data_IF_763738739946
#
_entry.id   IF_763738739946
#
_cell.length_a   1.000
_cell.length_b   1.000
_cell.length_c   1.000
_cell.angle_alpha   90.00
_cell.angle_beta   90.00
_cell.angle_gamma   90.00
#
_symmetry.space_group_name_H-M   'P 1'
#
loop_
_entity.id
_entity.type
_entity.pdbx_description
1 polymer ?
#
# COMPACT_ATOMS: atom_id res chain seq x y z
N UNK A 1 -20.23 -12.91 -7.98
CA UNK A 1 -20.16 -11.74 -7.73
C UNK A 1 -20.76 -10.66 -7.67
N UNK A 2 -20.84 -9.69 -6.04
CA UNK A 2 -22.04 -8.99 -6.05
C UNK A 2 -20.97 -7.49 -6.04
N UNK A 3 -21.61 -6.53 -6.79
CA UNK A 3 -21.03 -5.23 -6.23
C UNK A 3 -22.05 -4.18 -5.75
N UNK A 4 -21.48 -4.20 -4.50
CA UNK A 4 -22.15 -3.41 -3.23
C UNK A 4 -21.92 -1.67 -3.16
N UNK A 5 -23.18 -0.56 -3.55
CA UNK A 5 -22.64 0.48 -3.22
C UNK A 5 -23.58 1.59 -1.79
N UNK A 6 -23.95 0.59 -1.59
CA UNK A 6 -24.71 1.33 0.14
C UNK A 6 -23.90 0.29 1.33
N UNK A 7 -23.16 0.78 2.64
CA UNK A 7 -22.75 0.83 3.46
C UNK A 7 -24.18 -0.39 4.41
N UNK A 8 -25.17 0.05 3.93
CA UNK A 8 -26.01 -0.69 4.46
C UNK A 8 -26.46 -2.10 4.10
N UNK A 9 -25.79 -2.08 2.71
CA UNK A 9 -26.25 -3.44 2.01
C UNK A 9 -25.43 -4.43 2.32
N UNK A 10 -23.89 -3.72 2.43
CA UNK A 10 -22.54 -4.32 2.23
C UNK A 10 -23.04 -4.99 3.72
N UNK A 11 -23.35 -4.46 4.68
CA UNK A 11 -23.16 -5.04 6.43
C UNK A 11 -24.66 -6.05 5.89
N UNK A 12 -25.89 -5.46 5.05
CA UNK A 12 -26.61 -6.87 5.94
C UNK A 12 -26.16 -8.14 4.96
N UNK A 13 -25.36 -8.11 4.22
CA UNK A 13 -24.94 -9.25 3.71
C UNK A 13 -23.96 -10.18 4.30
N UNK A 14 -23.24 -9.02 4.84
CA UNK A 14 -21.79 -9.55 5.79
C UNK A 14 -22.60 -10.59 7.06
N UNK A 15 -23.61 -9.72 7.56
CA UNK A 15 -24.44 -10.29 8.82
C UNK A 15 -24.98 -11.78 8.71
N UNK A 16 -25.20 -12.33 7.20
CA UNK A 16 -25.72 -13.50 6.97
C UNK A 16 -23.93 -14.20 7.39
N UNK A 17 -23.06 -13.73 6.46
CA UNK A 17 -22.41 -14.88 6.25
C UNK A 17 -21.95 -15.02 7.92
N UNK A 18 -21.42 -13.80 8.97
CA UNK A 18 -21.25 -13.72 10.35
C UNK A 18 -22.08 -15.06 11.32
N UNK A 19 -23.46 -15.26 10.85
CA UNK A 19 -24.57 -15.98 11.76
C UNK A 19 -24.34 -17.22 11.35
N UNK A 20 -23.38 -17.88 9.65
CA UNK A 20 -22.74 -18.99 9.04
C UNK A 20 -21.53 -18.87 9.75
N UNK A 21 -21.21 -18.04 10.67
CA UNK A 21 -19.60 -18.35 11.57
C UNK A 21 -18.58 -18.25 10.16
N UNK A 22 -18.44 -17.92 9.09
CA UNK A 22 -17.30 -17.56 7.87
C UNK A 22 -16.55 -16.24 8.34
N UNK A 23 -15.53 -16.58 7.90
CA UNK A 23 -14.52 -15.87 8.37
C UNK A 23 -14.57 -14.81 6.99
N UNK A 24 -14.35 -13.77 7.18
CA UNK A 24 -14.49 -12.30 6.36
C UNK A 24 -13.03 -12.09 6.37
N UNK A 25 -12.57 -12.07 4.59
CA UNK A 25 -10.99 -11.55 4.36
C UNK A 25 -11.66 -10.06 3.52
N UNK A 26 -10.31 -9.33 3.84
CA UNK A 26 -10.80 -7.81 3.44
C UNK A 26 -9.60 -6.93 2.62
N UNK A 27 -9.84 -6.69 1.58
CA UNK A 27 -8.45 -6.06 0.82
C UNK A 27 -8.53 -4.60 0.22
N UNK A 28 -8.53 -3.66 0.82
CA UNK A 28 -8.99 -2.28 0.73
C UNK A 28 -7.62 -2.15 -0.48
N UNK A 29 -8.54 -1.42 -1.35
CA UNK A 29 -8.10 -0.77 -2.80
C UNK A 29 -8.27 0.77 -3.40
N UNK A 30 -7.88 1.76 -4.15
CA UNK A 30 -8.51 2.71 -4.90
C UNK A 30 -8.76 2.20 -6.19
N UNK A 31 -9.11 0.94 -6.60
CA UNK A 31 -9.13 0.18 -8.23
C UNK A 31 -8.12 0.84 -9.17
N UNK A 32 -8.21 0.74 -10.19
CA UNK A 32 -7.07 0.46 -11.47
C UNK A 32 -6.30 -0.55 -10.73
N UNK A 33 -7.06 -1.79 -10.79
CA UNK A 33 -6.37 -3.20 -10.30
C UNK A 33 -4.89 -3.40 -11.12
N UNK A 34 -4.40 -4.08 -11.04
CA UNK A 34 -3.13 -4.97 -11.37
C UNK A 34 -2.92 -5.99 -11.05
N UNK A 35 -2.02 -6.76 -11.58
CA UNK A 35 -1.28 -8.36 -11.03
C UNK A 35 -1.10 -8.17 -9.33
N UNK A 36 -0.54 -7.59 -8.82
CA UNK A 36 -0.22 -7.06 -7.49
C UNK A 36 -1.53 -6.74 -6.55
N UNK A 37 -2.69 -6.28 -7.26
CA UNK A 37 -3.86 -6.34 -6.42
C UNK A 37 -4.24 -7.97 -6.08
N UNK A 38 -4.34 -8.29 -7.68
CA UNK A 38 -4.82 -9.68 -7.59
C UNK A 38 -4.46 -10.71 -6.86
N UNK A 39 -2.90 -10.83 -6.46
CA UNK A 39 -2.21 -11.40 -5.59
C UNK A 39 -2.89 -11.20 -4.51
N UNK A 40 -3.12 -10.17 -3.89
CA UNK A 40 -3.64 -10.14 -2.11
C UNK A 40 -4.96 -10.19 -2.63
N UNK A 41 -6.03 -9.84 -3.53
CA UNK A 41 -7.39 -11.33 -3.86
C UNK A 41 -7.20 -12.62 -3.59
N UNK A 42 -6.59 -13.09 -3.95
CA UNK A 42 -5.81 -14.34 -3.97
C UNK A 42 -5.31 -14.96 -2.59
N UNK A 43 -4.55 -14.26 -1.80
CA UNK A 43 -4.47 -14.87 -0.59
C UNK A 43 -5.33 -14.37 0.12
N UNK A 44 -6.38 -13.55 -0.02
CA UNK A 44 -7.93 -13.09 1.03
C UNK A 44 -8.63 -14.27 0.64
N UNK A 45 -9.27 -14.67 -0.78
CA UNK A 45 -10.04 -16.06 -1.24
C UNK A 45 -9.23 -17.11 -0.43
N UNK A 46 -8.30 -17.78 -0.58
CA UNK A 46 -7.54 -18.59 0.28
C UNK A 46 -7.85 -19.13 1.60
N UNK A 47 -7.36 -17.70 2.58
CA UNK A 47 -7.41 -17.99 3.70
C UNK A 47 -8.92 -18.01 4.34
N UNK A 48 -10.04 -17.23 4.07
CA UNK A 48 -11.63 -16.94 4.02
C UNK A 48 -12.38 -17.15 3.45
N UNK A 49 -13.81 -17.07 4.09
CA UNK A 49 -14.54 -17.66 3.54
C UNK A 49 -15.75 -16.73 2.98
N UNK A 50 -15.20 -15.87 2.70
CA UNK A 50 -15.66 -14.50 2.18
C UNK A 50 -15.05 -13.85 1.90
N UNK A 51 -14.21 -13.10 0.71
CA UNK A 51 -13.95 -12.10 0.41
C UNK A 51 -14.34 -10.63 -0.05
N UNK A 52 -14.16 -9.86 0.46
CA UNK A 52 -14.48 -8.52 0.10
C UNK A 52 -13.42 -7.05 -0.67
N UNK A 53 -13.82 -6.92 -1.35
CA UNK A 53 -12.60 -5.94 -1.96
C UNK A 53 -13.60 -4.84 -2.09
N UNK A 54 -12.66 -3.57 -1.51
CA UNK A 54 -13.07 -2.10 -1.77
C UNK A 54 -12.46 -1.51 -3.08
N UNK A 55 -13.00 -0.73 -3.82
CA UNK A 55 -12.91 0.10 -4.90
C UNK A 55 -13.33 1.57 -4.29
N UNK A 56 -12.53 2.29 -4.02
CA UNK A 56 -12.61 3.66 -3.14
C UNK A 56 -11.52 4.27 -3.38
N UNK A 57 -11.38 5.54 -4.42
CA UNK A 57 -10.50 6.57 -4.71
C UNK A 57 -10.96 7.75 -3.03
N UNK A 58 -9.98 7.61 -1.67
CA UNK A 58 -10.24 8.35 -0.84
C UNK A 58 -9.63 9.62 -1.25
N UNK A 59 -10.46 10.86 -1.25
CA UNK A 59 -10.04 12.20 -1.26
C UNK A 59 -9.17 12.74 0.08
N UNK A 60 -9.28 12.44 1.21
CA UNK A 60 -8.59 13.00 2.47
C UNK A 60 -7.19 12.32 2.55
N UNK A 61 -6.87 11.18 1.70
CA UNK A 61 -5.46 11.32 1.76
C UNK A 61 -4.64 11.90 0.32
N UNK A 62 -5.26 12.23 -0.73
CA UNK A 62 -4.26 13.01 -1.75
C UNK A 62 -3.60 14.39 -0.80
N UNK A 63 -2.43 14.45 -1.11
CA UNK A 63 -2.08 16.31 -0.61
C UNK A 63 -1.83 17.08 -2.15
N UNK A 64 -1.99 16.03 -3.51
CA UNK A 64 -1.87 17.24 -4.61
C UNK A 64 -3.45 16.47 -5.07
N UNK A 65 -4.22 17.91 -5.54
CA UNK A 65 -5.21 17.42 -6.15
C UNK A 65 -5.15 17.42 -7.63
N UNK A 66 -4.55 17.36 -8.34
CA UNK A 66 -3.73 17.16 -9.67
C UNK A 66 -3.41 15.63 -9.84
N UNK A 67 -3.07 14.86 -8.65
CA UNK A 67 -3.07 12.97 -8.33
C UNK A 67 -3.91 12.38 -7.65
N UNK A 68 -5.09 13.33 -7.46
CA UNK A 68 -6.40 12.81 -7.63
C UNK A 68 -7.37 12.64 -8.49
N UNK A 69 -7.40 14.08 -9.20
CA UNK A 69 -8.08 14.32 -10.46
C UNK A 69 -7.87 13.17 -11.40
N UNK A 70 -6.58 12.66 -11.48
CA UNK A 70 -5.93 12.06 -12.43
C UNK A 70 -5.52 10.86 -12.47
N UNK A 71 -6.43 9.98 -10.85
CA UNK A 71 -5.98 9.05 -10.29
C UNK A 71 -7.57 7.97 -11.15
N UNK A 72 -6.75 7.14 -12.07
CA UNK A 72 -7.77 6.14 -12.61
C UNK A 72 -8.69 5.57 -12.02
N UNK A 73 -9.70 5.69 -12.63
CA UNK A 73 -11.22 5.06 -12.41
C UNK A 73 -11.76 4.04 -13.00
N UNK A 74 -11.59 3.01 -13.38
CA UNK A 74 -11.65 1.70 -14.17
C UNK A 74 -12.28 0.73 -13.44
N UNK A 75 -13.58 0.88 -12.81
CA UNK A 75 -14.47 -0.01 -11.60
C UNK A 75 -15.19 -1.32 -12.39
N UNK A 76 -15.43 -1.17 -14.18
CA UNK A 76 -16.13 -2.10 -14.83
C UNK A 76 -14.87 -3.03 -15.16
N UNK A 77 -13.87 -2.42 -15.42
CA UNK A 77 -12.36 -3.51 -15.66
C UNK A 77 -11.88 -4.35 -14.53
N UNK A 78 -11.81 -3.44 -13.27
CA UNK A 78 -11.72 -3.93 -12.15
C UNK A 78 -12.85 -5.13 -11.16
N UNK A 79 -13.96 -5.18 -11.98
CA UNK A 79 -14.81 -5.85 -11.29
C UNK A 79 -14.39 -7.28 -11.98
N UNK A 80 -13.99 -6.86 -13.42
CA UNK A 80 -13.77 -8.25 -14.35
C UNK A 80 -12.57 -8.66 -13.74
N UNK A 81 -11.70 -8.31 -13.22
CA UNK A 81 -10.23 -8.81 -12.72
C UNK A 81 -10.91 -9.45 -11.50
N UNK A 82 -11.64 -8.88 -10.61
CA UNK A 82 -12.30 -9.27 -9.38
C UNK A 82 -12.96 -10.63 -9.25
N UNK A 83 -13.69 -10.82 -10.57
CA UNK A 83 -14.90 -11.85 -10.43
C UNK A 83 -14.18 -13.33 -10.98
N UNK A 84 -12.72 -12.83 -11.87
CA UNK A 84 -11.49 -14.21 -12.00
C UNK A 84 -10.93 -14.51 -11.37
N UNK A 85 -10.75 -13.76 -9.87
CA UNK A 85 -9.45 -13.93 -9.05
C UNK A 85 -10.70 -14.63 -7.84
N UNK A 86 -12.25 -14.55 -8.01
CA UNK A 86 -12.79 -15.53 -6.99
C UNK A 86 -13.83 -14.38 -5.75
N UNK A 87 -13.32 -13.22 -5.88
CA UNK A 87 -13.72 -12.19 -5.25
C UNK A 87 -15.85 -12.23 -4.81
N UNK A 88 -15.92 -12.13 -3.69
CA UNK A 88 -17.60 -12.17 -3.57
C UNK A 88 -18.42 -11.23 -3.49
N UNK A 89 -17.66 -10.15 -2.74
CA UNK A 89 -18.37 -8.50 -2.82
C UNK A 89 -16.97 -7.34 -3.41
N UNK A 90 -17.75 -7.05 -3.88
CA UNK A 90 -16.91 -5.32 -4.49
C UNK A 90 -17.61 -4.30 -4.03
N UNK A 91 -17.48 -3.73 -2.78
CA UNK A 91 -17.63 -2.51 -1.89
C UNK A 91 -17.11 -0.95 -2.77
N UNK A 92 -18.24 -0.90 -4.06
CA UNK A 92 -17.54 0.47 -4.86
C UNK A 92 -18.54 1.78 -4.04
N UNK A 93 -18.61 2.52 -3.04
CA UNK A 93 -19.25 3.10 -2.33
C UNK A 93 -18.90 4.83 -3.15
N UNK A 94 -19.82 5.71 -3.27
CA UNK A 94 -19.63 7.03 -3.26
C UNK A 94 -18.95 7.82 -2.38
N UNK A 95 -18.35 9.30 -2.60
CA UNK A 95 -17.79 10.29 -1.53
C UNK A 95 -18.76 10.17 -0.62
N UNK A 96 -19.83 10.33 -0.70
CA UNK A 96 -20.91 10.80 -0.26
C UNK A 96 -21.66 9.60 0.63
N UNK A 97 -21.11 8.36 0.29
CA UNK A 97 -21.75 7.56 0.89
C UNK A 97 -20.85 7.15 2.29
N UNK A 98 -19.38 7.24 2.01
CA UNK A 98 -18.19 7.22 2.88
C UNK A 98 -18.20 8.15 3.75
N UNK A 99 -18.78 9.63 3.08
CA UNK A 99 -18.63 10.89 4.11
C UNK A 99 -19.10 11.90 3.81
N UNK A 100 -20.80 11.37 4.69
CA UNK A 100 -21.74 12.02 4.76
C UNK A 100 -21.78 13.88 5.48
N UNK A 101 -20.49 13.61 6.28
CA UNK A 101 -20.19 14.50 6.87
C UNK A 101 -18.45 14.26 6.95
N UNK A 102 -18.06 15.39 7.06
CA UNK A 102 -15.90 16.03 7.14
C UNK A 102 -15.85 14.65 7.90
N UNK A 103 -15.03 14.19 7.88
CA UNK A 103 -14.10 13.51 8.98
C UNK A 103 -13.17 14.35 9.65
N UNK A 104 -13.40 14.87 10.32
CA UNK A 104 -12.46 15.32 11.27
C UNK A 104 -11.40 14.82 12.49
N UNK A 105 -11.54 13.35 12.27
CA UNK A 105 -10.06 12.21 13.50
C UNK A 105 -9.35 12.79 13.22
N UNK A 106 -8.27 13.03 13.89
CA UNK A 106 -7.14 12.77 14.24
C UNK A 106 -6.28 11.73 14.42
N UNK A 107 -5.72 11.17 14.36
CA UNK A 107 -4.50 9.48 14.75
C UNK A 107 -3.39 10.41 15.38
N UNK A 108 -3.09 9.98 16.64
CA UNK A 108 -1.80 9.77 16.97
C UNK A 108 -1.13 8.65 16.60
N UNK A 109 -0.46 8.61 15.68
CA UNK A 109 0.00 6.94 15.64
C UNK A 109 1.61 6.90 15.61
N UNK A 110 2.11 7.95 16.42
CA UNK A 110 3.71 8.24 16.60
C UNK A 110 4.38 7.94 15.36
N UNK A 111 5.85 7.82 15.75
CA UNK A 111 7.12 7.90 14.51
C UNK A 111 6.58 7.38 13.98
N UNK A 112 5.79 6.16 13.12
CA UNK A 112 5.67 5.61 12.20
C UNK A 112 4.53 6.08 10.83
N UNK A 113 4.14 7.08 11.34
CA UNK A 113 3.17 8.05 10.73
C UNK A 113 4.10 9.88 10.27
N UNK A 114 5.26 9.79 10.87
CA UNK A 114 6.12 11.20 10.69
C UNK A 114 7.32 10.66 10.03
N UNK A 115 8.01 9.78 10.01
CA UNK A 115 9.19 9.83 8.50
C UNK A 115 8.87 9.47 7.77
N UNK A 116 9.82 9.57 6.40
CA UNK A 116 10.25 9.28 5.62
C UNK A 116 8.94 9.80 4.65
N UNK A 117 7.32 8.57 4.11
CA UNK A 117 6.58 8.88 3.51
C UNK A 117 5.40 10.25 4.24
N UNK A 118 5.84 10.42 5.66
CA UNK A 118 5.16 11.05 6.26
C UNK A 118 5.14 12.47 6.81
N UNK A 119 6.74 12.46 6.62
CA UNK A 119 7.69 13.51 6.35
C UNK A 119 7.33 14.58 4.99
N UNK A 120 7.53 13.68 3.55
CA UNK A 120 7.13 13.87 2.59
C UNK A 120 5.50 14.59 2.54
N UNK A 121 4.95 13.75 2.69
CA UNK A 121 3.27 13.65 2.64
C UNK A 121 2.11 14.57 3.71
N UNK A 122 2.60 15.65 4.57
CA UNK A 122 1.64 15.77 5.71
C UNK A 122 0.47 15.71 5.45
N UNK A 123 -0.02 14.45 6.62
CA UNK A 123 -1.65 14.53 6.66
C UNK A 123 -2.00 13.13 5.56
N UNK A 124 -1.08 12.59 4.88
CA UNK A 124 -1.25 11.20 4.46
C UNK A 124 -2.04 10.79 4.70
N UNK A 125 -1.37 10.28 6.44
CA UNK A 125 -1.31 9.03 7.03
C UNK A 125 -2.40 9.26 8.14
N UNK A 126 -3.05 10.40 8.26
CA UNK A 126 -4.31 10.37 8.49
C UNK A 126 -5.28 10.08 7.81
N UNK A 127 -5.45 10.90 6.50
CA UNK A 127 -5.83 10.31 5.62
C UNK A 127 -6.46 9.01 5.40
N UNK A 128 -5.36 7.89 5.39
CA UNK A 128 -5.26 6.48 5.65
C UNK A 128 -5.61 5.98 6.52
N UNK A 129 -5.56 6.14 7.88
CA UNK A 129 -6.00 5.79 8.75
C UNK A 129 -7.74 6.39 8.84
N UNK A 130 -8.28 7.22 8.81
CA UNK A 130 -9.31 7.48 8.18
C UNK A 130 -10.37 6.97 7.67
N UNK A 131 -9.98 6.65 6.18
CA UNK A 131 -10.44 5.84 5.18
C UNK A 131 -10.36 4.01 5.82
N UNK A 132 -9.45 3.44 6.27
CA UNK A 132 -9.37 2.08 6.54
C UNK A 132 -9.85 1.86 7.70
N UNK A 133 -9.58 3.00 8.98
CA UNK A 133 -10.61 2.58 10.27
C UNK A 133 -12.27 2.26 9.82
N UNK A 134 -12.42 3.52 8.67
CA UNK A 134 -14.15 3.58 8.78
C UNK A 134 -14.33 2.12 8.17
N UNK A 135 -13.30 1.93 6.79
CA UNK A 135 -13.88 0.76 6.04
C UNK A 135 -13.68 -0.33 7.00
N UNK A 136 -12.53 -0.84 7.79
CA UNK A 136 -12.76 -2.25 9.18
C UNK A 136 -14.22 -2.03 9.84
N UNK A 137 -14.70 -0.68 10.14
CA UNK A 137 -15.74 -0.34 11.36
C UNK A 137 -17.51 -1.35 10.25
N UNK A 138 -17.02 -0.78 8.87
CA UNK A 138 -17.75 -1.34 7.82
C UNK A 138 -18.19 -3.02 7.59
N UNK A 139 -17.11 -3.06 7.25
CA UNK A 139 -16.76 -5.07 6.64
C UNK A 139 -16.79 -5.15 7.62
N UNK A 140 -16.09 -5.26 9.09
CA UNK A 140 -15.27 -5.93 10.43
C UNK A 140 -15.33 -7.63 9.76
N UNK A 141 -13.74 -7.17 9.14
CA UNK A 141 -13.10 -8.54 8.54
C UNK A 141 -12.21 -9.05 9.79
N UNK A 142 -12.08 -10.42 9.65
CA UNK A 142 -11.44 -11.59 10.89
C UNK A 142 -9.87 -11.01 10.06
N UNK A 143 -9.53 -11.00 8.94
CA UNK A 143 -8.11 -11.19 8.11
C UNK A 143 -8.38 -9.39 6.71
N UNK A 144 -7.59 -8.84 7.40
CA UNK A 144 -7.08 -7.71 5.79
C UNK A 144 -5.71 -7.69 5.48
N UNK A 145 -5.68 -7.64 4.12
CA UNK A 145 -4.53 -7.64 3.46
C UNK A 145 -4.00 -6.61 2.80
N UNK A 146 -2.30 -6.55 2.64
CA UNK A 146 -1.95 -5.28 2.13
C UNK A 146 -0.72 -5.80 1.32
N UNK A 147 -0.33 -5.01 0.69
CA UNK A 147 1.08 -5.37 -0.18
C UNK A 147 2.03 -4.65 0.67
N UNK A 148 2.94 -5.27 0.58
CA UNK A 148 4.28 -4.77 1.27
C UNK A 148 5.30 -4.03 0.85
N UNK A 149 4.31 -3.72 -0.54
CA UNK A 149 5.26 -2.91 -1.61
C UNK A 149 4.73 -1.00 -0.70
N UNK A 150 3.68 -0.79 0.04
CA UNK A 150 3.40 0.37 0.73
C UNK A 150 3.98 -0.19 2.10
N UNK A 151 5.00 -0.48 2.53
CA UNK A 151 5.84 -0.74 3.93
C UNK A 151 5.56 0.20 4.85
N UNK A 152 5.61 1.37 4.75
CA UNK A 152 5.54 2.40 5.83
C UNK A 152 3.72 2.11 5.91
N UNK A 153 2.82 2.20 4.96
CA UNK A 153 1.22 2.33 5.29
C UNK A 153 0.91 0.82 5.97
N UNK A 154 1.71 -0.26 6.10
CA UNK A 154 1.32 -1.54 6.65
C UNK A 154 1.46 -1.31 8.09
N UNK A 155 2.68 -0.57 8.44
CA UNK A 155 3.13 -0.08 10.20
C UNK A 155 2.13 0.43 10.39
N UNK A 156 1.70 1.86 9.82
CA UNK A 156 0.68 2.62 9.83
C UNK A 156 -0.35 2.12 10.46
N UNK A 157 -0.79 1.55 9.92
CA UNK A 157 -2.35 0.74 9.95
C UNK A 157 -2.36 -0.55 11.09
N UNK A 158 -0.74 -0.95 11.41
CA UNK A 158 -0.91 -1.84 12.55
C UNK A 158 -0.87 -1.08 13.73
N UNK A 159 -0.40 0.05 13.63
CA UNK A 159 -0.27 1.30 14.77
C UNK A 159 -1.79 1.63 15.01
N UNK A 160 -2.31 2.16 14.04
CA UNK A 160 -3.66 2.51 14.57
C UNK A 160 -4.91 1.09 14.94
N UNK A 161 -4.70 -0.32 14.36
CA UNK A 161 -5.89 -1.39 14.63
C UNK A 161 -5.47 -1.62 16.50
N UNK A 162 -4.05 -1.51 16.52
CA UNK A 162 -3.34 -1.68 17.71
C UNK A 162 -3.92 -0.68 18.77
N UNK A 163 -3.97 1.02 18.45
CA UNK A 163 -4.24 2.05 19.37
C UNK A 163 -5.77 1.52 19.34
N UNK A 164 -6.65 1.24 17.97
CA UNK A 164 -8.11 1.38 18.70
C UNK A 164 -8.49 0.05 19.12
N UNK A 165 -7.78 -1.03 19.42
CA UNK A 165 -8.12 -2.70 19.39
C UNK A 165 -9.23 -2.84 18.38
N UNK A 166 -9.37 -2.78 17.38
CA UNK A 166 -9.92 -3.48 16.45
C UNK A 166 -9.52 -4.58 16.12
N UNK A 167 -10.36 -5.72 16.01
CA UNK A 167 -10.64 -6.72 15.92
C UNK A 167 -10.34 -7.84 14.69
N UNK A 168 -8.86 -7.15 13.71
CA UNK A 168 -8.90 -7.72 12.49
C UNK A 168 -6.98 -8.13 12.83
N UNK A 169 -6.84 -9.16 11.97
CA UNK A 169 -5.22 -9.89 11.46
C UNK A 169 -4.83 -9.09 10.51
N UNK A 170 -3.56 -7.85 10.17
CA UNK A 170 -3.35 -7.26 9.08
C UNK A 170 -1.81 -8.45 8.45
N UNK A 171 -2.26 -9.03 7.33
CA UNK A 171 -1.34 -9.28 6.97
C UNK A 171 -0.66 -8.85 5.50
N UNK A 172 0.64 -8.79 5.67
CA UNK A 172 0.94 -7.79 4.77
C UNK A 172 1.68 -8.66 3.35
N UNK A 173 1.28 -8.62 2.27
CA UNK A 173 1.51 -10.02 1.07
C UNK A 173 3.00 -9.16 0.55
N UNK A 174 3.83 -10.33 -0.22
CA UNK A 174 5.05 -10.16 -0.76
C UNK A 174 4.61 -9.10 -2.31
N UNK A 175 6.21 -7.79 -2.37
CA UNK A 175 5.61 -7.54 -3.45
C UNK A 175 5.62 -8.08 -4.76
N UNK A 176 4.67 -7.94 -5.33
CA UNK A 176 4.69 -8.22 -7.11
C UNK A 176 5.30 -7.17 -7.87
N UNK A 177 6.12 -8.10 -8.68
CA UNK A 177 6.95 -7.28 -9.70
C UNK A 177 6.89 -7.60 -10.49
N UNK A 178 7.23 -6.57 -12.17
CA UNK A 178 7.14 -7.20 -13.43
C UNK A 178 8.32 -7.94 -13.53
N UNK A 179 8.30 -8.57 -15.15
CA UNK A 179 9.52 -9.40 -15.04
C UNK A 179 10.59 -9.10 -15.71
N UNK A 180 10.76 -7.61 -15.49
CA UNK A 180 11.58 -6.89 -15.69
C UNK A 180 12.56 -6.63 -14.45
N UNK A 181 11.61 -6.76 -12.83
CA UNK A 181 11.88 -6.42 -11.33
C UNK A 181 11.22 -5.20 -11.26
N UNK A 182 10.43 -4.51 -12.06
CA UNK A 182 9.86 -2.98 -11.32
C UNK A 182 8.59 -3.49 -10.67
N UNK A 183 8.44 -3.04 -9.31
CA UNK A 183 7.76 -2.97 -8.53
C UNK A 183 6.04 -2.62 -9.33
N UNK A 184 5.12 -3.68 -9.02
CA UNK A 184 3.86 -3.37 -9.88
C UNK A 184 2.95 -2.07 -8.91
N UNK A 185 2.79 -1.07 -10.00
CA UNK A 185 1.76 0.24 -9.68
C UNK A 185 0.80 0.61 -10.45
N UNK A 186 0.01 0.98 -10.06
CA UNK A 186 -0.99 1.97 -10.88
C UNK A 186 -0.50 2.75 -11.36
N UNK A 187 0.66 3.62 -11.13
CA UNK A 187 1.65 5.00 -11.92
C UNK A 187 2.16 4.45 -13.07
N UNK A 188 2.63 2.87 -12.62
CA UNK A 188 3.86 2.73 -14.01
C UNK A 188 2.77 3.04 -15.02
N UNK A 189 1.56 3.01 -15.40
CA UNK A 189 0.94 3.39 -16.57
C UNK A 189 1.15 4.79 -17.42
N UNK A 190 1.68 5.59 -16.36
CA UNK A 190 1.89 6.86 -16.44
C UNK A 190 3.54 7.64 -17.04
N UNK A 191 4.26 6.54 -17.04
CA UNK A 191 5.39 6.57 -17.65
C UNK A 191 5.53 6.52 -19.06
N UNK A 192 6.53 7.54 -19.76
CA UNK A 192 7.01 7.24 -20.96
C UNK A 192 7.44 5.84 -21.57
N UNK A 193 7.56 5.93 -22.41
CA UNK A 193 8.44 4.47 -22.89
C UNK A 193 9.82 4.64 -22.46
N UNK A 194 10.30 5.73 -22.51
CA UNK A 194 11.48 5.87 -22.26
C UNK A 194 11.63 5.63 -20.59
N UNK A 195 11.27 6.66 -19.70
CA UNK A 195 10.91 6.16 -18.05
C UNK A 195 10.73 5.00 -18.14
N UNK A 196 10.25 4.84 -18.41
CA UNK A 196 9.52 2.68 -17.91
C UNK A 196 11.05 2.25 -18.48
N UNK A 197 11.87 2.48 -19.55
CA UNK A 197 12.93 1.34 -20.07
C UNK A 197 14.16 1.54 -18.94
N UNK A 198 13.84 2.90 -18.55
CA UNK A 198 14.78 2.93 -16.92
C UNK A 198 14.46 2.71 -15.58
N UNK A 199 12.71 2.92 -15.54
CA UNK A 199 12.02 2.67 -14.06
C UNK A 199 13.13 1.24 -13.40
N UNK A 200 13.05 0.09 -14.03
CA UNK A 200 13.45 -1.14 -13.41
C UNK A 200 14.81 -1.11 -13.04
N UNK A 201 15.39 0.19 -13.15
CA UNK A 201 17.02 0.48 -12.12
C UNK A 201 16.93 0.43 -11.03
N UNK A 202 15.84 1.13 -10.14
CA UNK A 202 15.21 0.96 -8.87
C UNK A 202 15.57 -0.37 -8.42
N UNK A 203 14.18 -1.17 -9.03
CA UNK A 203 14.73 -2.17 -8.10
C UNK A 203 15.87 -3.64 -8.67
N UNK A 204 16.85 -3.09 -9.40
CA UNK A 204 18.16 -3.91 -9.93
C UNK A 204 18.88 -3.58 -8.87
N UNK A 205 18.87 -2.21 -8.30
CA UNK A 205 19.81 -1.40 -7.36
C UNK A 205 19.65 -1.83 -5.95
N UNK A 206 18.85 -1.98 -5.85
CA UNK A 206 17.65 -1.87 -4.69
C UNK A 206 18.69 -3.59 -4.07
N UNK A 207 18.53 -4.78 -5.11
CA UNK A 207 18.82 -5.89 -4.95
C UNK A 207 19.97 -6.35 -5.14
N UNK A 208 21.04 -5.24 -5.50
CA UNK A 208 22.40 -5.51 -5.48
C UNK A 208 22.91 -4.92 -4.54
N UNK A 209 22.48 -4.39 -3.76
CA UNK A 209 23.00 -3.93 -2.64
C UNK A 209 22.56 -4.73 -1.79
N UNK A 210 21.67 -5.80 -1.67
CA UNK A 210 21.67 -6.82 -0.39
C UNK A 210 23.06 -7.31 -0.32
N UNK A 211 23.74 -7.82 -1.29
CA UNK A 211 25.01 -8.42 -1.14
C UNK A 211 26.34 -7.87 -1.17
N UNK A 212 25.88 -6.41 0.00
CA UNK A 212 26.97 -5.87 0.20
C UNK A 212 26.79 -5.94 1.75
N UNK A 213 26.05 -6.75 2.34
CA UNK A 213 26.00 -6.66 4.09
C UNK A 213 26.34 -7.90 4.29
N UNK A 214 27.61 -7.90 5.35
CA UNK A 214 27.85 -7.25 6.29
C UNK A 214 29.10 -6.13 5.87
N UNK A 215 29.79 -6.04 4.50
CA UNK A 215 30.61 -5.78 4.22
C UNK A 215 31.14 -4.48 4.25
N UNK A 216 29.68 -3.90 3.85
CA UNK A 216 29.80 -2.26 3.66
C UNK A 216 29.06 -2.03 4.77
N UNK A 217 29.02 -0.67 5.40
CA UNK A 217 28.61 0.30 6.48
C UNK A 217 27.05 0.20 5.85
N UNK A 218 26.01 0.56 6.68
CA UNK A 218 24.72 1.30 6.04
C UNK A 218 25.16 2.38 5.20
N UNK A 219 25.62 3.73 5.69
CA UNK A 219 25.74 4.79 5.04
C UNK A 219 26.52 4.13 3.28
N UNK A 220 27.72 3.56 3.64
CA UNK A 220 27.97 3.00 2.39
C UNK A 220 27.13 2.71 1.15
N UNK A 221 26.03 1.88 1.97
CA UNK A 221 24.90 0.82 1.19
C UNK A 221 24.10 1.97 0.76
N UNK A 222 23.54 3.23 1.33
CA UNK A 222 22.58 4.06 1.16
C UNK A 222 23.34 4.88 -0.08
N UNK A 223 24.27 5.57 0.21
CA UNK A 223 25.00 6.24 -0.89
C UNK A 223 25.60 5.44 -2.31
N UNK A 224 25.69 4.53 -2.32
CA UNK A 224 25.67 3.54 -3.73
C UNK A 224 24.44 3.31 -3.95
N UNK A 225 23.59 3.05 -3.82
CA UNK A 225 22.09 3.08 -4.05
C UNK A 225 21.63 4.40 -4.42
N UNK A 226 22.01 5.17 -3.94
CA UNK A 226 21.09 6.75 -4.25
C UNK A 226 22.30 7.25 -5.35
N UNK A 227 23.46 7.56 -5.23
CA UNK A 227 24.43 7.53 -6.31
C UNK A 227 24.20 7.03 -8.25
N UNK A 228 23.88 6.01 -7.83
CA UNK A 228 23.68 4.65 -8.63
C UNK A 228 22.18 5.28 -9.15
N UNK A 229 20.94 5.39 -8.73
CA UNK A 229 19.75 5.88 -9.44
C UNK A 229 20.16 6.91 -10.00
N UNK A 230 20.61 8.32 -8.96
CA UNK A 230 20.50 9.35 -9.53
C UNK A 230 21.74 9.52 -10.44
N UNK A 231 22.71 8.58 -11.02
CA UNK A 231 23.59 8.62 -12.55
C UNK A 231 22.89 8.79 -13.17
N UNK A 232 21.16 7.94 -13.33
CA UNK A 232 20.65 8.81 -14.74
C UNK A 232 19.61 9.51 -15.07
N UNK A 233 19.89 10.54 -16.13
CA UNK A 233 19.32 12.11 -15.78
C UNK A 233 17.64 12.25 -15.72
N UNK A 234 16.92 10.82 -15.70
CA UNK A 234 15.70 10.82 -15.43
C UNK A 234 14.97 10.12 -14.37
N UNK A 235 16.09 10.29 -13.63
CA UNK A 235 15.69 10.04 -12.01
C UNK A 235 16.35 10.26 -10.94
N UNK A 236 15.45 10.93 -10.12
CA UNK A 236 15.93 11.37 -9.19
C UNK A 236 15.38 10.97 -7.45
N UNK A 237 16.54 10.30 -6.44
CA UNK A 237 16.03 10.10 -5.24
C UNK A 237 15.60 10.84 -4.56
N UNK A 238 14.04 10.62 -4.09
CA UNK A 238 13.77 11.54 -2.93
C UNK A 238 13.97 11.41 -1.87
N UNK A 239 14.35 10.08 -1.05
CA UNK A 239 14.92 9.86 -0.19
C UNK A 239 15.28 8.11 -0.30
N UNK A 240 15.82 7.62 0.22
CA UNK A 240 16.03 6.24 0.27
C UNK A 240 16.54 6.21 1.81
N UNK A 241 16.19 5.33 2.99
CA UNK A 241 16.23 5.09 4.28
C UNK A 241 16.20 3.76 4.23
N UNK A 242 17.08 3.44 5.42
CA UNK A 242 17.21 1.89 5.86
C UNK A 242 16.95 2.14 7.03
N UNK A 243 15.72 0.99 7.65
CA UNK A 243 15.19 1.50 8.95
C UNK A 243 14.80 -0.21 9.51
N UNK A 244 14.40 0.00 10.85
CA UNK A 244 14.03 -0.95 11.69
C UNK A 244 12.52 -1.32 10.77
N UNK A 245 12.64 -2.59 10.44
CA UNK A 245 10.76 -2.83 9.94
C UNK A 245 9.79 -2.73 10.69
N UNK A 246 10.04 -2.57 12.48
CA UNK A 246 9.07 -2.40 13.11
C UNK A 246 8.88 -1.44 13.76
N UNK A 247 10.02 -0.42 13.61
CA UNK A 247 9.43 0.83 14.02
C UNK A 247 9.80 2.02 13.22
N UNK A 248 10.23 1.53 12.07
CA UNK A 248 10.95 2.52 11.07
C UNK A 248 11.61 3.35 11.58
N UNK A 249 12.50 3.29 12.86
CA UNK A 249 13.36 4.24 13.33
C UNK A 249 14.96 3.85 12.43
N UNK A 250 15.16 4.96 11.57
CA UNK A 250 16.80 4.88 10.73
C UNK A 250 17.74 4.21 11.38
N UNK A 251 18.39 3.03 11.13
CA UNK A 251 19.18 2.37 11.71
C UNK A 251 20.48 3.23 11.04
N UNK A 252 21.94 2.97 12.11
CA UNK A 252 23.49 3.51 11.60
C UNK A 252 24.28 2.39 11.49
N UNK A 253 23.62 0.98 12.06
CA UNK A 253 24.60 -0.15 11.80
C UNK A 253 23.74 -1.41 11.95
N UNK A 254 24.46 -2.65 11.05
CA UNK A 254 23.70 -3.52 10.73
C UNK A 254 23.02 -4.55 12.06
N UNK A 255 23.62 -4.01 13.18
CA UNK A 255 23.60 -4.85 14.31
C UNK A 255 22.44 -4.15 15.04
N UNK A 256 22.15 -3.02 14.63
CA UNK A 256 20.65 -2.08 15.45
C UNK A 256 19.56 -2.41 15.34
N UNK A 257 19.16 -3.71 14.66
CA UNK A 257 18.27 -4.47 14.56
C UNK A 257 18.61 -5.71 13.86
N UNK A 258 17.29 -6.48 13.91
CA UNK A 258 17.05 -7.92 12.93
C UNK A 258 16.39 -8.03 11.78
N UNK A 259 15.92 -6.36 11.63
CA UNK A 259 14.89 -6.40 10.86
C UNK A 259 15.09 -5.58 9.81
N UNK A 260 16.29 -5.13 9.14
CA UNK A 260 16.50 -3.96 8.40
C UNK A 260 15.86 -4.06 7.07
N UNK A 261 15.32 -2.80 6.54
CA UNK A 261 14.29 -2.66 5.42
C UNK A 261 14.88 -1.27 4.75
N UNK A 262 15.51 -1.26 3.48
CA UNK A 262 15.65 -0.39 2.87
C UNK A 262 14.17 0.46 2.08
N UNK A 263 13.96 1.29 2.54
CA UNK A 263 12.79 2.24 1.77
C UNK A 263 13.19 3.39 0.98
N UNK A 264 12.43 3.26 -0.86
CA UNK A 264 13.08 3.91 -1.51
C UNK A 264 12.05 4.67 -2.01
N UNK A 265 11.75 6.52 -2.51
CA UNK A 265 11.29 6.78 -3.15
C UNK A 265 11.79 7.71 -4.31
N UNK A 266 11.73 7.43 -5.56
CA UNK A 266 12.36 7.95 -6.96
C UNK A 266 11.63 8.74 -7.35
N UNK A 267 11.80 9.69 -8.24
CA UNK A 267 11.12 10.27 -9.26
C UNK A 267 11.48 9.85 -10.42
N UNK A 268 10.85 9.72 -11.49
CA UNK A 268 11.29 9.08 -12.63
C UNK A 268 10.71 10.13 -13.85
N UNK A 269 11.05 10.69 -13.87
CA UNK A 269 10.29 12.26 -14.76
C UNK A 269 9.31 12.80 -12.87
N UNK A 270 7.96 13.07 -13.86
CA UNK A 270 6.79 13.47 -12.87
C UNK A 270 6.06 12.50 -12.46
N UNK A 271 6.91 11.18 -12.27
CA UNK A 271 5.91 10.02 -11.66
C UNK A 271 7.11 9.36 -10.26
N UNK A 272 6.26 9.44 -9.37
CA UNK A 272 6.64 8.94 -8.21
C UNK A 272 6.21 7.50 -8.01
N UNK A 273 7.93 6.86 -8.00
CA UNK A 273 7.69 5.66 -7.68
C UNK A 273 8.65 5.25 -6.24
N UNK A 274 7.82 4.41 -5.60
CA UNK A 274 8.04 3.67 -4.23
C UNK A 274 8.56 2.42 -4.26
N UNK A 275 9.79 1.98 -3.87
CA UNK A 275 9.72 0.36 -3.59
C UNK A 275 10.79 0.13 -2.28
N UNK A 276 11.18 -1.03 -1.74
CA UNK A 276 11.50 -1.75 -0.53
C UNK A 276 12.48 -2.67 -0.45
N UNK A 277 13.33 -2.80 -0.01
CA UNK A 277 14.31 -3.90 -0.07
C UNK A 277 14.26 -4.70 1.06
N UNK A 278 14.18 -6.08 1.72
CA UNK A 278 14.89 -6.50 3.22
C UNK A 278 16.39 -7.17 2.91
N UNK A 279 16.99 -6.38 3.68
CA UNK A 279 18.74 -6.58 4.06
C UNK A 279 18.94 -7.78 4.77
#
# INVERSE_FOLDING_TARGET
MKIVNSIKDLKAYLAEAKQDNKKIGFVPTMGALHNGHLSLVQHCVKNNDVCVVSVFVNPTQFNDKHDLETYPRTLEADCVLLESAGCDYVFAPSVEEMYPEPDTRTFDLGTVSEVMEGAKRPGHFNGVAQVVSKLFYIVEPDNAYFGEKDFQQIAVIRAMVKQFNIPVTINACPIVREGDGLALSSRNTRLTPEQRQKAPLIARTLKESTTFVPGKSVQEVIDYVVNTINSDPVMEVEYYEIVDGNTLESIKNWSDTDYPVGCITVYCGEVRLIDNIKY
#
